data_IF_920031510325
#
_entry.id   IF_920031510325
#
_cell.length_a   1.000
_cell.length_b   1.000
_cell.length_c   1.000
_cell.angle_alpha   90.00
_cell.angle_beta   90.00
_cell.angle_gamma   90.00
#
_symmetry.space_group_name_H-M   'P 1'
#
loop_
_entity.id
_entity.type
_entity.pdbx_description
1 polymer ?
#
# COMPACT_ATOMS: atom_id res chain seq x y z
N UNK A 1 -4.05 18.66 2.03
CA UNK A 1 -4.59 18.03 0.45
C UNK A 1 -5.66 18.67 0.50
N UNK A 2 -6.28 18.93 -0.54
CA UNK A 2 -7.88 19.00 -0.44
C UNK A 2 -8.43 17.85 0.15
N UNK A 3 -9.30 18.11 0.80
CA UNK A 3 -10.48 17.01 1.53
C UNK A 3 -10.53 15.91 0.98
N UNK A 4 -9.97 14.31 1.04
CA UNK A 4 -10.29 13.59 0.96
C UNK A 4 -9.86 13.52 -0.61
N UNK A 5 -9.02 12.05 -1.50
CA UNK A 5 -8.78 12.27 -2.89
C UNK A 5 -9.04 10.64 -3.76
N UNK A 6 -9.69 10.80 -4.41
CA UNK A 6 -9.87 9.30 -4.97
C UNK A 6 -8.61 9.06 -6.00
N UNK A 7 -7.73 8.12 -6.26
CA UNK A 7 -6.66 7.33 -6.40
C UNK A 7 -7.49 5.89 -7.51
N UNK A 8 -6.20 6.00 -8.60
CA UNK A 8 -6.42 4.62 -8.84
C UNK A 8 -4.86 3.85 -8.57
N UNK A 9 -4.47 2.63 -8.34
CA UNK A 9 -3.45 1.81 -8.00
C UNK A 9 -3.71 0.39 -8.44
N UNK A 10 -2.21 0.40 -9.13
CA UNK A 10 -2.16 -0.80 -9.17
C UNK A 10 -0.86 -1.53 -8.70
N UNK A 11 -0.70 -2.38 -7.85
CA UNK A 11 -0.01 -3.00 -7.25
C UNK A 11 0.25 -4.92 -7.45
N UNK A 12 1.31 -4.93 -7.77
CA UNK A 12 2.23 -6.05 -8.15
C UNK A 12 2.92 -6.42 -7.69
N UNK A 13 3.05 -7.80 -7.61
CA UNK A 13 4.26 -7.97 -6.84
C UNK A 13 4.59 -9.61 -7.46
N UNK A 14 5.82 -9.74 -7.88
CA UNK A 14 6.22 -11.35 -7.59
C UNK A 14 6.79 -12.13 -6.37
N UNK A 15 6.61 -12.85 -6.37
CA UNK A 15 7.60 -14.01 -5.38
C UNK A 15 8.27 -15.33 -5.92
N UNK A 16 9.37 -15.63 -5.76
CA UNK A 16 10.44 -16.29 -5.83
C UNK A 16 10.05 -16.99 -4.24
N UNK A 17 9.83 -18.05 -3.95
CA UNK A 17 10.03 -19.08 -2.73
C UNK A 17 11.11 -20.19 -3.07
N UNK A 18 10.82 -20.98 -1.88
CA UNK A 18 11.85 -22.24 -2.23
C UNK A 18 13.18 -22.43 -3.00
N UNK A 19 13.63 -21.42 -3.15
CA UNK A 19 14.47 -21.88 -4.57
C UNK A 19 15.43 -22.64 -3.86
N UNK A 20 16.13 -23.45 -4.84
CA UNK A 20 16.89 -24.37 -4.96
C UNK A 20 18.48 -23.83 -5.73
N UNK A 21 19.31 -24.78 -6.26
CA UNK A 21 20.11 -24.58 -7.21
C UNK A 21 19.63 -24.60 -8.68
N UNK A 22 18.27 -25.53 -8.83
CA UNK A 22 18.08 -25.79 -10.18
C UNK A 22 16.54 -25.10 -10.32
N UNK A 23 15.79 -24.67 -9.43
CA UNK A 23 14.07 -24.07 -9.08
C UNK A 23 14.06 -23.48 -8.45
N UNK A 24 12.58 -22.32 -8.61
CA UNK A 24 12.13 -21.97 -7.58
C UNK A 24 10.36 -21.93 -7.69
N UNK A 25 9.83 -21.70 -7.14
CA UNK A 25 8.49 -21.33 -6.98
C UNK A 25 8.02 -20.32 -7.44
N UNK A 26 7.14 -19.88 -8.06
CA UNK A 26 7.08 -18.55 -8.40
C UNK A 26 5.73 -18.37 -8.06
N UNK A 27 5.58 -17.34 -7.56
CA UNK A 27 3.83 -16.70 -7.72
C UNK A 27 3.90 -15.12 -8.22
N UNK A 28 2.83 -14.87 -8.64
CA UNK A 28 2.46 -13.54 -8.92
C UNK A 28 0.61 -13.13 -8.65
N UNK A 29 0.81 -11.96 -8.47
CA UNK A 29 -0.12 -10.97 -8.07
C UNK A 29 -0.11 -9.89 -8.76
N UNK A 30 -1.37 -9.14 -9.33
CA UNK A 30 -1.79 -8.04 -10.15
C UNK A 30 -3.40 -7.74 -9.48
N UNK A 31 -2.98 -6.20 -8.86
CA UNK A 31 -4.35 -5.71 -8.50
C UNK A 31 -4.27 -4.91 -8.83
N UNK A 32 -6.08 -4.12 -9.30
CA UNK A 32 -6.09 -2.39 -9.41
C UNK A 32 -7.58 -2.50 -8.73
N UNK A 33 -7.16 -0.77 -7.95
CA UNK A 33 -8.45 -1.02 -7.13
C UNK A 33 -8.19 0.60 -7.03
N UNK A 34 -9.14 0.96 -6.42
CA UNK A 34 -9.82 2.77 -6.02
C UNK A 34 -9.72 2.76 -5.05
N UNK A 35 -8.83 3.52 -4.68
CA UNK A 35 -8.33 3.96 -2.86
C UNK A 35 -8.89 5.25 -2.99
N UNK A 36 -9.97 5.56 -1.82
CA UNK A 36 -10.25 6.85 -0.91
C UNK A 36 -9.69 7.43 0.51
N UNK A 37 -8.68 7.79 0.53
CA UNK A 37 -7.49 7.67 1.70
C UNK A 37 -8.41 9.28 2.37
N UNK A 38 -9.37 8.75 3.28
CA UNK A 38 -9.83 10.20 4.43
C UNK A 38 -8.29 10.01 5.49
N UNK A 39 -7.75 10.56 5.71
CA UNK A 39 -7.06 10.12 7.26
C UNK A 39 -7.55 11.73 8.26
N UNK A 40 -7.85 12.34 7.54
CA UNK A 40 -8.32 13.63 8.70
C UNK A 40 -9.68 13.02 9.24
N UNK A 41 -10.42 13.00 8.69
CA UNK A 41 -11.70 11.65 9.34
C UNK A 41 -10.67 10.34 9.57
N UNK A 42 -9.66 10.34 9.88
CA UNK A 42 -9.66 8.92 10.00
C UNK A 42 -10.37 7.41 9.74
N UNK A 43 -10.52 7.52 8.02
CA UNK A 43 -11.44 6.40 7.59
C UNK A 43 -10.93 6.57 5.88
N UNK A 44 -11.33 5.15 5.24
CA UNK A 44 -10.65 5.19 3.69
C UNK A 44 -11.63 3.95 3.69
N UNK A 45 -11.58 3.95 2.24
CA UNK A 45 -12.62 3.04 1.33
C UNK A 45 -11.39 2.43 0.27
N UNK A 46 -12.07 1.49 -0.46
CA UNK A 46 -11.12 0.96 -1.65
C UNK A 46 -12.25 0.20 -1.70
N UNK A 47 -12.38 0.33 -3.20
CA UNK A 47 -12.80 -0.26 -4.28
C UNK A 47 -12.39 -1.44 -4.99
N UNK A 48 -12.07 -2.57 -4.98
CA UNK A 48 -11.49 -3.66 -5.38
C UNK A 48 -11.90 -4.59 -6.76
N UNK A 49 -11.69 -4.50 -7.53
CA UNK A 49 -12.03 -5.64 -9.48
C UNK A 49 -10.91 -6.08 -9.17
N UNK A 50 -11.39 -7.58 -9.09
CA UNK A 50 -10.13 -8.18 -9.45
C UNK A 50 -9.68 -7.87 -11.26
N UNK A 51 -8.27 -7.97 -11.12
CA UNK A 51 -8.19 -7.86 -13.10
C UNK A 51 -8.34 -9.93 -13.64
N UNK A 52 -8.46 -9.85 -14.53
CA UNK A 52 -8.46 -11.18 -15.46
C UNK A 52 -7.55 -11.46 -15.50
N UNK A 53 -7.64 -13.02 -14.90
CA UNK A 53 -6.35 -13.44 -14.53
C UNK A 53 -5.19 -13.10 -13.47
N UNK A 54 -5.69 -12.22 -12.39
CA UNK A 54 -5.04 -11.61 -11.18
C UNK A 54 -6.02 -12.21 -9.68
N UNK A 55 -5.37 -12.90 -9.18
CA UNK A 55 -5.78 -13.21 -7.71
C UNK A 55 -5.56 -12.25 -6.70
N UNK A 56 -5.91 -11.24 -6.33
CA UNK A 56 -5.74 -10.39 -5.32
C UNK A 56 -5.94 -11.22 -3.93
N UNK A 57 -5.40 -10.49 -2.84
CA UNK A 57 -5.04 -11.37 -1.43
C UNK A 57 -6.52 -10.41 -0.45
N UNK A 58 -7.23 -9.74 -1.60
CA UNK A 58 -8.45 -8.85 -1.35
C UNK A 58 -9.69 -9.45 -1.42
N UNK A 59 -10.66 -9.34 -1.00
CA UNK A 59 -12.42 -9.65 -1.25
C UNK A 59 -12.59 -8.79 -2.55
N UNK A 60 -13.02 -9.23 -3.54
CA UNK A 60 -13.61 -8.45 -4.62
C UNK A 60 -14.87 -7.62 -4.39
N UNK A 61 -14.94 -6.67 -4.70
CA UNK A 61 -15.86 -5.80 -3.72
C UNK A 61 -15.41 -4.51 -3.26
N UNK A 62 -15.84 -3.77 -2.24
CA UNK A 62 -15.70 -2.63 -1.19
C UNK A 62 -14.84 -2.80 0.11
N UNK A 63 -14.05 -2.13 0.27
CA UNK A 63 -13.37 -2.57 1.64
C UNK A 63 -13.56 -1.01 2.46
N UNK A 64 -14.28 -0.69 3.54
CA UNK A 64 -14.53 0.57 3.95
C UNK A 64 -13.79 0.63 5.83
N UNK A 65 -12.85 0.98 5.98
CA UNK A 65 -12.11 0.94 7.02
C UNK A 65 -12.48 2.47 8.29
N UNK A 66 -12.76 2.59 9.61
CA UNK A 66 -12.49 3.69 10.18
C UNK A 66 -12.00 3.35 11.40
N UNK A 67 -10.74 3.96 11.50
CA UNK A 67 -9.72 4.17 12.85
C UNK A 67 -10.37 4.61 13.96
N UNK A 68 -10.24 3.98 15.01
CA UNK A 68 -10.66 3.94 16.27
C UNK A 68 -9.61 4.93 17.44
N UNK A 69 -8.53 4.33 16.30
CA UNK A 69 -6.89 4.72 17.73
C UNK A 69 -5.78 5.16 16.73
N UNK A 70 -5.46 6.22 17.25
CA UNK A 70 -4.56 6.76 16.52
C UNK A 70 -3.44 7.09 16.51
N UNK A 71 -3.16 6.16 17.63
CA UNK A 71 -1.58 5.72 17.97
C UNK A 71 -1.60 4.26 17.29
N UNK A 72 -2.14 3.17 17.18
CA UNK A 72 -1.89 1.87 16.85
C UNK A 72 -2.58 2.06 15.64
N UNK A 73 -2.95 2.76 14.76
CA UNK A 73 -4.23 2.96 13.66
C UNK A 73 -4.83 2.12 13.63
N UNK A 74 -5.74 1.06 14.45
CA UNK A 74 -6.49 0.11 14.75
C UNK A 74 -8.20 0.69 15.04
N UNK A 75 -8.89 -0.22 14.46
CA UNK A 75 -10.54 0.16 14.20
C UNK A 75 -10.88 -1.33 13.96
N UNK A 76 -12.04 -0.70 12.71
CA UNK A 76 -13.01 -2.33 12.37
C UNK A 76 -12.49 -1.65 10.83
N UNK A 77 -12.80 -2.85 9.95
CA UNK A 77 -13.00 -2.64 8.48
C UNK A 77 -14.52 -3.67 8.08
N UNK A 78 -15.35 -3.05 7.15
CA UNK A 78 -16.56 -3.43 6.76
C UNK A 78 -15.67 -3.81 5.54
N UNK A 79 -16.22 -4.76 4.74
CA UNK A 79 -15.61 -5.92 3.65
C UNK A 79 -17.17 -6.21 3.17
N UNK A 80 -17.73 -5.79 2.09
CA UNK A 80 -19.14 -6.26 1.25
C UNK A 80 -19.00 -5.68 0.05
N UNK A 81 -19.98 -6.44 -0.80
CA UNK A 81 -20.28 -6.85 -1.84
C UNK A 81 -22.03 -5.99 -2.07
N UNK A 82 -22.49 -6.45 -3.12
CA UNK A 82 -24.05 -6.35 -3.03
C UNK A 82 -25.25 -7.44 -2.46
N UNK A 83 -24.55 -8.51 -1.99
CA UNK A 83 -24.96 -9.40 -1.54
C UNK A 83 -24.99 -10.02 0.02
N UNK A 84 -23.30 -9.67 0.36
CA UNK A 84 -22.89 -9.95 1.47
C UNK A 84 -22.29 -8.92 2.11
N UNK A 85 -22.35 -8.76 3.08
CA UNK A 85 -21.07 -7.92 3.98
C UNK A 85 -20.31 -8.67 5.78
N UNK A 86 -19.40 -8.02 5.93
CA UNK A 86 -18.72 -8.78 6.99
C UNK A 86 -18.44 -7.12 7.81
N UNK A 87 -18.25 -7.48 9.11
CA UNK A 87 -17.36 -6.32 10.19
C UNK A 87 -16.52 -6.91 10.87
N UNK A 88 -14.91 -6.94 10.72
CA UNK A 88 -14.25 -7.29 11.71
C UNK A 88 -13.45 -6.02 12.58
N UNK A 89 -12.58 -6.60 13.71
CA UNK A 89 -11.86 -5.82 14.15
C UNK A 89 -10.49 -5.88 13.77
N UNK A 90 -9.59 -5.12 13.60
CA UNK A 90 -8.57 -4.79 12.83
C UNK A 90 -7.80 -5.26 14.17
N UNK A 91 -6.20 -6.40 13.67
CA UNK A 91 -5.70 -6.59 14.58
C UNK A 91 -4.23 -5.94 14.37
N UNK A 92 -3.86 -5.23 13.62
CA UNK A 92 -2.45 -4.51 12.57
C UNK A 92 -3.52 -4.00 11.82
N UNK A 93 -2.69 -2.05 12.01
CA UNK A 93 -2.61 -1.23 10.88
C UNK A 93 -3.15 -2.06 9.38
N UNK A 94 -3.82 -1.25 8.92
CA UNK A 94 -4.53 -1.72 7.34
C UNK A 94 -3.19 -1.22 6.41
N UNK A 95 -3.24 -2.42 5.83
CA UNK A 95 -1.33 -2.08 4.97
C UNK A 95 -2.13 -0.98 3.56
N UNK A 96 -3.08 -0.85 3.99
CA UNK A 96 -3.55 0.73 2.66
C UNK A 96 -3.22 2.07 3.26
N UNK A 97 -3.21 1.92 4.43
CA UNK A 97 -2.52 3.22 5.11
C UNK A 97 -1.26 3.87 4.51
N UNK A 98 -1.11 2.71 3.46
CA UNK A 98 0.31 3.25 2.52
C UNK A 98 0.41 4.46 2.02
N UNK A 99 -0.72 4.71 1.23
CA UNK A 99 -0.85 5.57 0.30
C UNK A 99 -0.71 7.00 0.91
N UNK A 100 -0.38 7.29 2.17
CA UNK A 100 -0.10 8.33 2.49
C UNK A 100 0.75 9.46 2.87
N UNK A 101 2.06 8.84 3.55
CA UNK A 101 3.00 9.66 3.38
C UNK A 101 4.01 9.11 3.18
N UNK A 102 5.43 9.42 3.11
CA UNK A 102 6.72 9.26 3.38
C UNK A 102 6.53 8.38 4.91
N UNK A 103 7.01 7.03 4.93
CA UNK A 103 7.08 6.58 6.46
C UNK A 103 8.73 7.31 7.14
N UNK A 104 9.10 7.50 8.10
CA UNK A 104 9.71 7.76 8.82
C UNK A 104 11.43 7.07 8.50
N UNK A 105 11.29 5.97 8.34
CA UNK A 105 12.13 5.06 8.06
C UNK A 105 12.96 5.13 6.41
N UNK A 106 12.50 6.21 5.74
CA UNK A 106 12.84 6.60 4.36
C UNK A 106 13.51 7.61 4.87
N UNK A 107 14.97 7.41 3.36
CA UNK A 107 15.81 8.83 3.45
C UNK A 107 15.67 9.53 2.55
N UNK A 108 15.25 10.50 2.36
CA UNK A 108 15.24 11.79 1.14
C UNK A 108 16.61 11.23 0.34
N UNK A 109 16.29 11.25 -1.01
CA UNK A 109 17.86 10.95 -2.07
C UNK A 109 17.83 12.06 -2.69
N UNK A 110 16.73 12.60 -4.05
CA UNK A 110 16.71 13.46 -4.86
C UNK A 110 15.31 13.98 -4.82
N UNK A 111 15.27 15.15 -5.46
CA UNK A 111 14.35 15.93 -6.56
C UNK A 111 14.50 14.82 -7.81
N UNK A 112 13.03 14.38 -8.55
CA UNK A 112 13.31 14.10 -9.71
C UNK A 112 12.00 14.38 -10.62
N UNK A 113 12.64 14.05 -11.84
CA UNK A 113 11.07 14.49 -12.99
C UNK A 113 10.69 13.21 -13.47
N UNK A 114 9.18 13.67 -13.82
CA UNK A 114 8.81 12.13 -14.45
C UNK A 114 8.10 12.49 -15.66
N UNK A 115 8.56 12.08 -16.81
CA UNK A 115 7.93 13.08 -18.02
C UNK A 115 7.84 14.14 -17.92
N UNK A 116 7.20 15.19 -18.48
CA UNK A 116 6.58 16.22 -18.90
C UNK A 116 6.23 17.21 -17.82
N UNK A 117 6.95 18.01 -17.00
CA UNK A 117 6.33 18.96 -16.53
C UNK A 117 5.87 18.63 -14.76
N UNK A 118 6.36 17.24 -14.27
CA UNK A 118 5.90 16.71 -13.04
C UNK A 118 7.61 16.70 -12.34
N UNK A 119 6.95 17.20 -10.85
CA UNK A 119 8.49 16.94 -10.30
C UNK A 119 7.75 15.74 -9.24
N UNK A 120 8.82 14.96 -9.03
CA UNK A 120 8.53 14.36 -7.26
C UNK A 120 9.86 14.22 -6.63
N UNK A 121 10.11 13.47 -5.35
CA UNK A 121 11.00 13.31 -4.60
C UNK A 121 11.16 11.34 -4.31
N UNK A 122 12.17 11.15 -4.86
CA UNK A 122 12.65 10.31 -4.01
C UNK A 122 12.92 9.47 -2.91
N UNK A 123 12.41 8.60 -2.18
CA UNK A 123 13.06 8.20 -0.98
C UNK A 123 13.62 7.12 -1.07
N UNK A 124 14.62 6.24 -0.28
CA UNK A 124 15.04 4.76 -0.28
C UNK A 124 15.05 4.82 1.36
N UNK A 125 14.98 3.49 1.66
CA UNK A 125 16.01 2.60 2.82
C UNK A 125 16.27 1.44 2.11
N UNK A 126 17.18 1.16 2.90
CA UNK A 126 18.36 -0.09 2.52
C UNK A 126 18.11 -0.64 4.25
N UNK A 127 18.00 -2.11 4.34
CA UNK A 127 18.09 -2.59 5.16
C UNK A 127 18.62 -4.23 5.37
N UNK A 128 19.43 -4.69 5.96
CA UNK A 128 19.63 -6.25 6.05
C UNK A 128 20.22 -6.35 7.52
N UNK A 129 19.06 -7.41 7.38
CA UNK A 129 19.13 -8.66 8.80
C UNK A 129 19.82 -10.13 8.71
N UNK A 130 20.35 -10.41 9.61
CA UNK A 130 20.57 -11.66 9.66
C UNK A 130 19.70 -12.81 10.62
N UNK A 131 19.00 -13.82 9.72
CA UNK A 131 17.70 -14.61 10.32
C UNK A 131 18.65 -15.87 10.35
N UNK A 132 18.90 -16.70 11.72
CA UNK A 132 19.66 -17.97 11.59
C UNK A 132 20.58 -18.27 9.87
N UNK A 133 20.45 -19.56 9.72
CA UNK A 133 21.31 -19.39 8.29
C UNK A 133 21.24 -18.32 7.11
N UNK A 134 20.75 -17.53 7.56
CA UNK A 134 19.87 -16.95 5.99
C UNK A 134 20.07 -15.19 6.46
N UNK A 135 20.55 -14.50 5.45
CA UNK A 135 20.87 -13.29 4.76
C UNK A 135 19.22 -12.75 4.47
N UNK A 136 18.92 -11.48 4.77
CA UNK A 136 17.46 -10.85 3.79
C UNK A 136 17.72 -9.38 4.02
N UNK A 137 17.95 -9.04 2.57
CA UNK A 137 17.62 -7.91 2.32
C UNK A 137 16.70 -7.10 2.20
N UNK A 138 16.61 -6.15 2.78
CA UNK A 138 15.49 -5.07 2.37
C UNK A 138 15.45 -3.56 1.20
N UNK A 139 15.47 -3.52 0.08
CA UNK A 139 15.39 -2.04 -0.64
C UNK A 139 14.35 -1.81 -0.29
N UNK A 140 13.83 -0.34 -0.27
CA UNK A 140 12.49 -0.02 -0.38
C UNK A 140 12.39 1.44 -1.14
N UNK A 141 12.35 1.55 -2.58
CA UNK A 141 11.88 3.14 -3.17
C UNK A 141 11.05 3.59 -2.97
N UNK A 142 10.67 4.82 -3.01
CA UNK A 142 9.34 5.46 -2.67
C UNK A 142 9.49 6.72 -3.07
N UNK A 143 8.47 7.26 -4.32
CA UNK A 143 8.65 8.15 -5.22
C UNK A 143 7.04 9.12 -4.39
N UNK A 144 7.68 10.01 -3.85
CA UNK A 144 5.65 10.79 -4.12
C UNK A 144 6.27 12.42 -4.55
N UNK A 145 5.22 12.56 -4.81
CA UNK A 145 4.57 14.03 -5.43
C UNK A 145 4.82 14.82 -4.23
N UNK A 146 5.18 15.57 -3.88
CA UNK A 146 5.14 17.14 -2.66
C UNK A 146 4.67 18.42 -2.95
N UNK A 147 3.34 18.38 -2.35
CA UNK A 147 2.19 19.58 -2.21
C UNK A 147 2.37 20.26 -1.10
N UNK A 148 3.25 20.80 -0.56
CA UNK A 148 3.78 21.48 0.54
C UNK A 148 3.84 22.94 0.32
N UNK A 149 2.56 23.83 -0.06
CA UNK A 149 3.04 25.41 0.01
C UNK A 149 3.71 25.72 1.44
N UNK A 150 5.05 26.12 1.37
CA UNK A 150 5.68 26.46 2.67
C UNK A 150 4.74 27.08 3.61
N UNK A 151 3.16 27.25 4.06
CA UNK A 151 2.94 27.28 4.84
C UNK A 151 2.14 26.31 6.24
N UNK A 152 2.28 25.20 6.09
CA UNK A 152 2.33 24.15 6.07
C UNK A 152 3.44 23.28 7.02
N UNK A 153 3.34 23.19 8.03
CA UNK A 153 4.15 22.37 8.85
C UNK A 153 4.22 20.66 8.82
N UNK A 154 2.92 20.21 7.72
CA UNK A 154 2.79 18.91 7.90
C UNK A 154 3.12 18.54 6.38
N UNK A 155 4.03 17.98 5.77
CA UNK A 155 4.55 17.76 4.44
C UNK A 155 3.44 17.05 3.73
N UNK A 156 2.69 17.77 2.75
CA UNK A 156 1.80 17.22 2.07
C UNK A 156 2.02 16.43 0.90
N UNK A 157 2.40 15.01 0.71
CA UNK A 157 2.77 14.41 -0.33
C UNK A 157 1.47 13.02 -0.51
N UNK A 158 1.68 12.81 -2.01
CA UNK A 158 1.10 11.91 -2.35
C UNK A 158 2.17 10.34 -2.88
N UNK A 159 1.83 9.97 -2.84
CA UNK A 159 2.33 8.13 -3.40
C UNK A 159 2.26 8.16 -5.07
N UNK A 160 3.27 8.45 -5.68
CA UNK A 160 3.19 8.20 -6.78
C UNK A 160 3.23 6.74 -7.35
N UNK A 161 4.52 6.49 -6.97
CA UNK A 161 5.36 4.89 -6.90
C UNK A 161 6.10 4.53 -6.04
N UNK A 162 6.02 3.15 -5.85
CA UNK A 162 6.73 2.11 -4.67
C UNK A 162 7.28 0.97 -4.87
N UNK A 163 8.22 0.94 -4.80
CA UNK A 163 9.10 -0.69 -5.36
C UNK A 163 9.52 -0.77 -3.97
N UNK A 164 9.35 -2.24 -3.64
CA UNK A 164 9.91 -2.99 -2.20
C UNK A 164 10.68 -4.33 -2.82
N UNK A 165 11.78 -4.70 -2.64
CA UNK A 165 12.40 -5.67 -2.47
C UNK A 165 13.07 -6.02 -1.36
N UNK A 166 12.68 -7.72 -1.44
CA UNK A 166 12.93 -8.12 -0.28
C UNK A 166 14.08 -9.70 -0.87
N UNK A 167 14.95 -9.78 -0.93
CA UNK A 167 15.94 -10.96 -0.98
C UNK A 167 16.37 -11.55 0.08
N UNK A 168 16.10 -12.78 0.37
CA UNK A 168 16.66 -14.14 0.85
C UNK A 168 18.14 -14.98 0.71
N UNK A 169 19.04 -15.23 1.24
CA UNK A 169 20.03 -15.96 0.85
C UNK A 169 20.89 -16.69 1.79
N UNK A 170 21.14 -17.56 1.67
CA UNK A 170 21.99 -18.54 2.34
C UNK A 170 23.08 -17.92 2.99
N UNK A 171 23.67 -17.19 4.18
CA UNK A 171 24.78 -16.32 4.72
C UNK A 171 25.78 -16.84 4.21
N UNK A 172 26.34 -18.17 4.09
CA UNK A 172 27.68 -18.71 4.20
C UNK A 172 27.96 -19.13 2.76
N UNK A 173 26.72 -19.17 1.61
CA UNK A 173 26.89 -19.55 -0.14
C UNK A 173 26.76 -18.57 -0.53
N UNK A 174 25.72 -17.72 -0.45
CA UNK A 174 25.12 -16.40 -1.01
C UNK A 174 23.57 -17.04 -1.94
N UNK A 175 23.94 -18.50 -1.75
CA UNK A 175 22.20 -19.08 -2.40
C UNK A 175 21.03 -18.35 -2.49
N UNK A 176 20.40 -18.07 -3.30
CA UNK A 176 19.39 -17.45 -3.09
C UNK A 176 17.98 -18.35 -2.71
N UNK A 177 17.47 -17.69 -1.70
CA UNK A 177 16.42 -19.13 -1.08
C UNK A 177 15.22 -18.22 -1.02
N UNK A 178 14.76 -16.82 -1.42
CA UNK A 178 13.68 -16.26 -1.45
C UNK A 178 14.02 -15.23 -2.50
N UNK A 179 13.34 -14.41 -3.38
CA UNK A 179 13.09 -13.07 -3.60
C UNK A 179 11.40 -12.83 -3.68
N UNK A 180 11.40 -11.75 -3.47
CA UNK A 180 9.79 -11.04 -3.19
C UNK A 180 10.18 -9.75 -3.79
N UNK A 181 9.65 -8.86 -4.91
CA UNK A 181 9.23 -8.03 -5.68
C UNK A 181 8.10 -7.47 -5.50
N UNK A 182 7.35 -6.37 -4.89
CA UNK A 182 6.40 -5.54 -4.74
C UNK A 182 6.71 -4.16 -5.49
N UNK A 183 5.42 -3.81 -6.02
CA UNK A 183 5.25 -2.24 -7.10
C UNK A 183 3.88 -1.78 -6.94
N UNK A 184 3.89 -1.05 -6.50
CA UNK A 184 3.19 -0.12 -6.35
C UNK A 184 2.82 1.40 -6.91
N UNK A 185 1.29 1.53 -8.07
CA UNK A 185 1.59 2.87 -8.90
C UNK A 185 0.36 3.45 -8.69
N UNK A 186 0.34 4.55 -8.46
CA UNK A 186 -0.94 5.51 -8.23
C UNK A 186 -1.00 6.55 -9.27
N UNK A 187 -2.43 6.43 -10.05
CA UNK A 187 -2.41 7.84 -10.81
C UNK A 187 -4.10 7.67 -10.79
N UNK A 188 -4.43 8.99 -12.03
CA UNK A 188 -5.56 9.51 -11.52
C UNK A 188 -6.06 10.33 -10.48
N UNK A 189 -5.32 10.86 -10.09
CA UNK A 189 -5.86 11.73 -8.77
C UNK A 189 -6.89 12.67 -9.08
N UNK A 190 -8.10 12.52 -8.15
CA UNK A 190 -9.21 13.38 -8.31
C UNK A 190 -9.36 14.28 -7.06
N UNK A 191 -9.87 15.30 -7.01
CA UNK A 191 -9.73 15.90 -5.48
C UNK A 191 -11.69 15.69 -4.89
N UNK A 192 -12.13 15.19 -3.86
CA UNK A 192 -13.06 15.27 -3.15
C UNK A 192 -14.12 13.80 -3.10
N UNK A 193 -13.52 13.13 -2.19
CA UNK A 193 -13.94 11.64 -1.63
C UNK A 193 -15.07 12.83 -1.06
N UNK A 194 -16.56 12.52 -1.00
CA UNK A 194 -17.26 12.82 -0.21
C UNK A 194 -17.98 12.69 0.77
N UNK A 195 -18.44 12.77 1.75
CA UNK A 195 -18.95 11.58 3.02
C UNK A 195 -20.26 10.41 2.51
N UNK A 196 -20.58 10.61 1.64
CA UNK A 196 -21.44 9.85 1.18
C UNK A 196 -20.83 8.70 0.92
N UNK A 197 -19.38 8.72 0.50
CA UNK A 197 -18.34 7.42 -0.17
C UNK A 197 -18.13 6.66 1.14
N UNK A 198 -18.32 6.60 1.99
CA UNK A 198 -18.06 6.13 3.47
C UNK A 198 -19.36 6.03 4.44
N UNK A 199 -20.24 5.77 3.63
CA UNK A 199 -21.96 5.16 4.29
C UNK A 199 -21.81 3.80 4.83
N UNK A 200 -21.79 3.16 5.63
CA UNK A 200 -21.62 1.83 5.75
C UNK A 200 -23.29 1.35 5.31
N UNK A 201 -23.16 0.71 4.18
CA UNK A 201 -24.36 -0.08 3.61
C UNK A 201 -25.35 -0.46 5.23
N UNK A 202 -26.56 -0.44 4.56
CA UNK A 202 -27.77 -1.00 5.40
C UNK A 202 -27.90 -2.44 5.52
N UNK A 203 -27.48 -3.08 4.96
CA UNK A 203 -27.24 -4.60 4.97
C UNK A 203 -26.31 -5.36 5.80
N UNK A 204 -25.35 -4.30 6.47
CA UNK A 204 -24.27 -4.09 7.12
C UNK A 204 -24.57 -4.45 8.44
N UNK A 205 -23.93 -5.24 9.53
CA UNK A 205 -23.67 -5.70 10.42
C UNK A 205 -23.66 -4.07 11.13
N UNK A 206 -24.47 -3.81 12.24
CA UNK A 206 -24.34 -2.43 13.26
C UNK A 206 -23.12 -2.22 14.25
N UNK A 207 -22.62 -3.38 14.11
CA UNK A 207 -21.58 -3.66 15.28
C UNK A 207 -20.38 -4.48 15.02
N UNK A 208 -19.14 -4.05 15.52
CA UNK A 208 -18.03 -5.24 15.21
C UNK A 208 -17.73 -5.17 16.64
#
# INVERSE_FOLDING_TARGET
>A
MPRGHRVNVRDFSVTLSNCTTSSCATSNIIMSYTHYPDLDNYRYRIDFKAEPYGTGPFFEGTTLGFITDKTSLLGFEFTYDAEQCTCKKTTKPSGIYHITCVADALQFIDNIGIGVHFEAQLYRSNSTKTAGANTIQLTHNFIAQNFSDGKSNVPLCALVHEDIVTRETVTSTGQLVALSTRTIEVYNFTPHASDSDYIIPAHCPRSC
#
